data_IF_523296038517
#
_entry.id   IF_523296038517
#
_cell.length_a   1.000
_cell.length_b   1.000
_cell.length_c   1.000
_cell.angle_alpha   90.00
_cell.angle_beta   90.00
_cell.angle_gamma   90.00
#
_symmetry.space_group_name_H-M   'P 1'
#
loop_
_entity.id
_entity.type
_entity.pdbx_description
1 polymer ?
#
# COMPACT_ATOMS: atom_id res chain seq x y z
N UNK A 1 1.39 25.14 18.27
CA UNK A 1 2.92 24.34 18.21
C UNK A 1 2.13 22.73 18.49
N UNK A 2 1.39 22.10 17.22
CA UNK A 2 0.91 20.73 17.51
C UNK A 2 0.83 20.27 16.19
N UNK A 3 0.82 20.65 15.35
CA UNK A 3 1.16 19.94 14.10
C UNK A 3 2.37 19.12 13.81
N UNK A 4 3.57 19.44 14.45
CA UNK A 4 4.42 18.46 14.78
C UNK A 4 4.80 17.30 14.98
N UNK A 5 3.62 16.78 15.98
CA UNK A 5 3.84 15.65 16.97
C UNK A 5 3.10 14.79 16.50
N UNK A 6 1.58 15.52 15.91
CA UNK A 6 0.44 14.53 14.75
C UNK A 6 1.38 13.81 14.03
N UNK A 7 1.99 14.70 13.12
CA UNK A 7 2.75 14.51 11.63
C UNK A 7 3.99 13.53 12.01
N UNK A 8 4.78 13.15 13.44
CA UNK A 8 5.07 12.01 13.70
C UNK A 8 4.75 11.27 13.73
N UNK A 9 3.41 10.92 14.67
CA UNK A 9 2.81 9.98 15.00
C UNK A 9 2.36 9.15 13.87
N UNK A 10 1.91 10.07 12.67
CA UNK A 10 1.34 9.39 11.31
C UNK A 10 2.27 8.95 10.85
N UNK A 11 3.27 9.37 10.45
CA UNK A 11 4.61 9.05 10.01
C UNK A 11 5.37 7.68 10.58
N UNK A 12 5.19 7.37 11.83
CA UNK A 12 5.16 5.66 12.38
C UNK A 12 4.41 5.52 12.22
N UNK A 13 3.42 5.57 12.32
CA UNK A 13 2.03 4.59 11.73
C UNK A 13 2.46 4.15 10.62
N UNK A 14 2.47 5.31 9.61
CA UNK A 14 2.71 4.78 8.01
C UNK A 14 3.90 3.81 7.87
N UNK A 15 5.33 4.11 9.02
CA UNK A 15 6.31 3.19 8.67
C UNK A 15 5.78 1.80 9.26
N UNK A 16 5.01 1.91 10.25
CA UNK A 16 5.10 0.09 10.85
C UNK A 16 3.85 -0.89 9.92
N UNK A 17 2.75 0.41 8.99
CA UNK A 17 2.44 -0.15 7.82
C UNK A 17 3.16 -1.00 7.20
N UNK A 18 3.83 -0.10 6.39
CA UNK A 18 4.77 -0.42 5.69
C UNK A 18 5.84 -1.61 5.90
N UNK A 19 6.46 -1.75 7.07
CA UNK A 19 7.23 -2.84 7.58
C UNK A 19 6.48 -3.94 7.80
N UNK A 20 5.33 -3.91 8.29
CA UNK A 20 4.46 -5.19 8.41
C UNK A 20 3.90 -5.47 6.75
N UNK A 21 3.47 -4.54 6.15
CA UNK A 21 3.20 -5.10 4.57
C UNK A 21 4.69 -5.66 4.11
N UNK A 22 5.64 -5.27 4.46
CA UNK A 22 7.05 -6.05 3.79
C UNK A 22 7.37 -7.13 4.21
N UNK A 23 7.40 -7.35 5.62
CA UNK A 23 7.51 -8.17 6.22
C UNK A 23 6.09 -9.35 5.98
N UNK A 24 5.10 -9.87 5.27
CA UNK A 24 4.43 -10.21 5.27
C UNK A 24 4.47 -10.87 3.54
N UNK A 25 5.28 -10.06 3.02
CA UNK A 25 5.95 -10.72 1.63
C UNK A 25 6.27 -11.90 1.64
N UNK A 26 5.88 -12.58 0.43
CA UNK A 26 7.19 -14.04 0.36
C UNK A 26 8.81 -13.05 0.06
N UNK A 27 9.58 -14.12 0.46
CA UNK A 27 11.03 -13.66 -0.10
C UNK A 27 11.59 -13.43 -1.53
N UNK A 28 10.45 -14.41 -2.26
CA UNK A 28 10.72 -14.39 -3.59
C UNK A 28 9.94 -13.20 -4.53
N UNK A 29 8.97 -12.97 -4.33
CA UNK A 29 7.66 -11.62 -4.54
C UNK A 29 8.67 -10.25 -3.89
N UNK A 30 9.02 -10.05 -2.71
CA UNK A 30 9.99 -9.13 -2.55
C UNK A 30 11.53 -9.14 -3.42
N UNK A 31 11.74 -10.29 -3.52
CA UNK A 31 13.05 -10.18 -4.64
C UNK A 31 12.83 -9.22 -5.80
N UNK A 32 11.52 -9.97 -6.86
CA UNK A 32 11.59 -9.44 -7.86
C UNK A 32 10.93 -8.11 -7.82
N UNK A 33 10.18 -7.49 -7.04
CA UNK A 33 9.92 -6.07 -6.18
C UNK A 33 11.26 -5.14 -6.25
N UNK A 34 12.12 -5.69 -5.90
CA UNK A 34 13.72 -5.55 -5.79
C UNK A 34 13.94 -5.08 -7.12
N UNK A 35 14.19 -6.16 -7.92
CA UNK A 35 14.77 -5.86 -9.10
C UNK A 35 14.49 -5.49 -9.58
N UNK A 36 13.17 -4.96 -9.88
CA UNK A 36 11.77 -4.06 -10.89
C UNK A 36 12.56 -2.40 -9.73
N UNK A 37 12.41 -1.76 -9.32
CA UNK A 37 12.67 -0.88 -8.53
C UNK A 37 14.06 -0.67 -9.01
N UNK A 38 15.35 -1.79 -8.64
CA UNK A 38 16.32 -1.23 -9.67
C UNK A 38 16.61 -0.83 -11.01
N UNK A 39 15.34 -1.74 -12.09
CA UNK A 39 15.53 -1.99 -13.32
C UNK A 39 14.59 -0.29 -14.00
N UNK A 40 13.64 -0.08 -13.37
CA UNK A 40 13.23 1.15 -13.64
C UNK A 40 13.54 2.45 -12.92
N UNK A 41 14.82 2.59 -12.00
CA UNK A 41 15.08 3.55 -10.83
C UNK A 41 13.89 4.19 -10.13
N UNK A 42 13.01 2.95 -9.63
CA UNK A 42 12.16 3.48 -8.61
C UNK A 42 12.51 2.85 -7.21
N UNK A 43 13.45 3.74 -6.78
CA UNK A 43 13.68 3.42 -5.08
C UNK A 43 12.76 3.92 -4.54
N UNK A 44 11.42 3.12 -3.29
CA UNK A 44 10.85 3.29 -2.33
C UNK A 44 9.60 3.10 -2.39
N UNK A 45 8.76 3.31 -1.94
CA UNK A 45 7.27 3.19 -2.04
C UNK A 45 6.31 4.37 -2.12
N UNK A 46 5.73 4.68 -3.24
CA UNK A 46 4.83 5.50 -3.49
C UNK A 46 3.69 5.75 -3.14
N UNK A 47 2.95 6.38 -2.42
CA UNK A 47 1.77 6.88 -1.73
C UNK A 47 1.24 7.50 -2.72
N UNK A 48 -0.10 6.87 -3.63
CA UNK A 48 -1.50 7.53 -4.32
C UNK A 48 -2.45 7.76 -3.46
N UNK A 49 -2.78 8.37 -3.53
CA UNK A 49 -4.23 8.99 -3.47
C UNK A 49 -5.36 8.52 -4.59
N UNK A 50 -6.80 8.15 -4.09
CA UNK A 50 -7.61 7.64 -4.84
C UNK A 50 -8.92 8.22 -4.88
N UNK A 51 -9.42 8.75 -5.79
CA UNK A 51 -10.94 9.60 -5.49
C UNK A 51 -11.99 9.28 -4.13
N UNK A 52 -11.70 8.08 -4.19
CA UNK A 52 -12.60 7.32 -3.10
C UNK A 52 -11.64 7.35 -1.52
N UNK A 53 -10.56 8.40 -1.84
CA UNK A 53 -10.14 8.64 -0.22
C UNK A 53 -9.27 7.64 0.59
N UNK A 54 -8.80 6.62 -0.60
CA UNK A 54 -7.87 5.62 -0.11
C UNK A 54 -6.31 6.19 -0.75
N UNK A 55 -5.66 5.57 -0.07
CA UNK A 55 -4.37 5.99 0.28
C UNK A 55 -3.70 4.00 -0.32
N UNK A 56 -2.37 4.20 -1.57
CA UNK A 56 -2.37 3.18 -2.09
C UNK A 56 -1.07 3.40 -1.97
N UNK A 57 -0.12 2.70 -1.00
CA UNK A 57 1.29 2.29 -1.43
C UNK A 57 1.69 1.31 -2.51
N UNK A 58 2.61 1.67 -3.33
CA UNK A 58 2.97 0.95 -4.33
C UNK A 58 4.34 0.56 -4.36
N UNK A 59 5.12 -0.48 -4.28
CA UNK A 59 6.27 -0.49 -4.62
C UNK A 59 6.66 -1.72 -5.32
N UNK A 60 7.66 -1.78 -6.02
CA UNK A 60 8.37 -2.89 -7.10
C UNK A 60 7.08 -2.99 -8.29
N UNK A 61 6.54 -1.63 -8.48
CA UNK A 61 5.46 -1.35 -9.80
C UNK A 61 4.09 -2.67 -9.26
N UNK A 62 3.70 -2.70 -8.10
CA UNK A 62 2.98 -3.40 -7.29
C UNK A 62 2.12 -2.75 -6.09
N UNK A 63 0.68 -2.77 -6.03
CA UNK A 63 0.53 -2.51 -4.79
C UNK A 63 1.17 -3.10 -3.62
N UNK A 64 1.09 -2.37 -2.87
CA UNK A 64 1.76 -3.29 -1.41
C UNK A 64 0.41 -2.98 -0.38
N UNK A 65 -0.04 -1.74 0.18
CA UNK A 65 -1.12 -1.69 0.91
C UNK A 65 -2.09 -0.46 0.31
N UNK A 66 -3.35 -0.83 0.76
CA UNK A 66 -4.51 -0.02 0.65
C UNK A 66 -5.20 0.53 2.04
N UNK A 67 -5.36 1.58 2.83
CA UNK A 67 -6.08 1.83 3.71
C UNK A 67 -6.71 3.05 3.37
N UNK A 68 -7.65 3.52 4.41
CA UNK A 68 -7.83 4.56 4.16
C UNK A 68 -7.44 5.53 4.65
N UNK A 69 -7.42 6.85 4.49
CA UNK A 69 -7.23 8.26 4.62
C UNK A 69 -7.62 8.24 6.28
N UNK A 70 -8.62 8.23 6.60
CA UNK A 70 -9.62 8.70 7.82
C UNK A 70 -8.78 7.11 8.72
N UNK A 71 -8.34 6.02 8.68
CA UNK A 71 -7.93 5.15 9.32
C UNK A 71 -6.68 5.45 9.91
N UNK A 72 -5.83 5.81 8.97
CA UNK A 72 -4.31 6.35 9.39
C UNK A 72 -4.68 7.63 10.50
N UNK A 73 -5.54 8.81 10.74
CA UNK A 73 -5.97 9.95 11.93
C UNK A 73 -6.55 8.84 12.81
N UNK A 74 -6.99 7.65 12.95
CA UNK A 74 -7.73 7.15 14.06
C UNK A 74 -6.91 6.15 14.62
N UNK A 75 -7.50 6.07 16.43
CA UNK A 75 -7.02 5.36 17.17
C UNK A 75 -6.70 3.44 17.12
N UNK A 76 -7.62 3.43 16.12
CA UNK A 76 -7.73 2.32 15.44
C UNK A 76 -6.40 1.35 15.21
N UNK A 77 -6.64 0.48 15.51
CA UNK A 77 -5.84 -0.92 14.59
C UNK A 77 -5.58 -0.98 13.12
N UNK A 78 -4.58 -0.66 12.07
CA UNK A 78 -4.55 -0.30 11.00
C UNK A 78 -4.91 -1.92 10.36
N UNK A 79 -5.80 -2.01 10.16
CA UNK A 79 -6.42 -3.32 9.26
C UNK A 79 -6.10 -2.92 7.86
N UNK A 80 -4.60 -3.42 7.58
CA UNK A 80 -4.41 -3.39 6.24
C UNK A 80 -4.69 -4.52 5.78
N UNK A 81 -6.15 -4.31 4.41
CA UNK A 81 -6.34 -5.44 3.78
C UNK A 81 -5.58 -5.81 2.57
N UNK A 82 -4.76 -6.49 2.91
CA UNK A 82 -3.45 -7.01 2.41
C UNK A 82 -4.43 -7.47 0.79
N UNK A 83 -4.05 -6.69 -0.49
CA UNK A 83 -4.58 -7.11 -1.69
C UNK A 83 -4.11 -8.49 -1.85
N UNK A 84 -4.60 -9.66 -2.02
CA UNK A 84 -3.96 -10.66 -2.34
C UNK A 84 -3.85 -10.49 -3.99
N UNK A 85 -2.24 -11.04 -4.65
CA UNK A 85 -2.54 -11.12 -6.00
C UNK A 85 -3.48 -11.06 -7.35
N UNK A 86 -4.55 -11.57 -6.86
CA UNK A 86 -5.57 -12.87 -7.31
C UNK A 86 -6.60 -11.57 -7.45
N UNK A 87 -6.41 -10.46 -8.20
CA UNK A 87 -7.65 -9.90 -9.08
C UNK A 87 -7.30 -11.16 -10.49
N UNK A 88 -8.64 -11.84 -10.59
CA UNK A 88 -8.58 -12.01 -12.13
C UNK A 88 -9.27 -11.23 -12.88
N UNK A 89 -8.20 -11.02 -13.74
CA UNK A 89 -9.26 -10.38 -15.01
C UNK A 89 -10.01 -10.68 -15.77
N UNK A 90 -11.04 -11.07 -15.00
CA UNK A 90 -11.97 -11.99 -15.97
C UNK A 90 -13.34 -11.23 -15.05
N UNK A 91 -13.65 -9.81 -15.56
CA UNK A 91 -14.89 -9.36 -15.85
C UNK A 91 -15.38 -9.45 -17.15
N UNK A 92 -15.09 -10.01 -17.96
CA UNK A 92 -15.67 -11.04 -19.42
C UNK A 92 -17.05 -11.26 -18.70
N UNK A 93 -18.22 -10.86 -18.62
CA UNK A 93 -19.41 -11.33 -18.49
C UNK A 93 -20.82 -10.69 -18.40
N UNK A 94 -20.65 -8.94 -18.43
CA UNK A 94 -21.84 -8.34 -18.53
C UNK A 94 -22.07 -7.71 -19.60
N UNK A 95 -21.98 -8.71 -21.37
CA UNK A 95 -22.84 -8.09 -22.55
C UNK A 95 -23.94 -8.93 -22.65
N UNK A 96 -25.15 -8.43 -22.69
CA UNK A 96 -26.09 -9.16 -23.47
C UNK A 96 -27.44 -9.97 -22.63
N UNK A 97 -28.40 -8.84 -22.13
CA UNK A 97 -29.79 -9.24 -22.86
C UNK A 97 -30.27 -8.20 -22.24
#
# INVERSE_FOLDING_TARGET
MTDNDDDVQLMARVRALLESATASLDPADRAERIAWCREHDQHGVRMRTDPDGLLEFVWGGRPLALVRAADLDSDVPLRGEFVPTEIPDTLEGLTDD
#
